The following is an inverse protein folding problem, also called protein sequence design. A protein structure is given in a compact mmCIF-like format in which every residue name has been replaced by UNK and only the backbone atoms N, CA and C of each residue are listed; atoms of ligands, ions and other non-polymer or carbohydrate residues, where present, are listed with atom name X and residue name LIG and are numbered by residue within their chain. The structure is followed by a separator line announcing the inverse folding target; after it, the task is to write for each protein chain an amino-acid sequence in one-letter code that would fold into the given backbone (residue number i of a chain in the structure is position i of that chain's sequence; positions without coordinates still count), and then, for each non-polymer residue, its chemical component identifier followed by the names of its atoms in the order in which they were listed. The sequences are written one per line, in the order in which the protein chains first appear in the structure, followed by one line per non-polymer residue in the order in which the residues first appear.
data_IF_110283987547
#
_entry.id   IF_110283987547
#
_cell.length_a   1.000
_cell.length_b   1.000
_cell.length_c   1.000
_cell.angle_alpha   90.00
_cell.angle_beta   90.00
_cell.angle_gamma   90.00
#
_symmetry.space_group_name_H-M   'P 1'
#
loop_
_entity.id
_entity.type
_entity.pdbx_description
1 polymer ?
#
# COMPACT_ATOMS: atom_id res chain seq x y z
N UNK A 1 14.55 -19.97 2.52
CA UNK A 1 13.74 -19.21 2.51
C UNK A 1 12.17 -19.13 1.81
N UNK A 2 11.31 -18.90 2.34
CA UNK A 2 10.50 -18.64 2.04
C UNK A 2 9.82 -17.28 1.57
N UNK A 3 9.09 -17.12 0.26
CA UNK A 3 8.86 -15.77 -0.30
C UNK A 3 7.51 -15.41 -0.30
N UNK A 4 7.26 -13.74 -0.61
CA UNK A 4 6.04 -13.75 -0.77
C UNK A 4 5.90 -12.50 -1.90
N UNK A 5 4.76 -12.07 -2.40
CA UNK A 5 4.81 -11.17 -3.18
C UNK A 5 3.98 -9.97 -2.78
N UNK A 6 4.56 -8.94 -2.57
CA UNK A 6 4.05 -7.55 -2.10
C UNK A 6 3.47 -6.59 -3.89
N UNK A 7 2.95 -5.58 -4.32
CA UNK A 7 1.50 -5.47 -5.09
C UNK A 7 0.97 -4.35 -4.72
N UNK A 8 0.53 -3.49 -5.56
CA UNK A 8 0.38 -2.36 -5.51
C UNK A 8 0.92 -0.90 -4.35
N UNK A 9 0.06 -0.25 -4.19
CA UNK A 9 0.12 0.92 -3.49
C UNK A 9 1.00 0.95 -2.06
N UNK A 10 1.85 0.23 -2.10
CA UNK A 10 2.72 0.33 -0.96
C UNK A 10 4.48 1.28 -1.54
N UNK A 11 5.18 1.27 -0.74
CA UNK A 11 6.21 2.13 -0.58
C UNK A 11 7.47 1.66 -1.79
N UNK A 12 7.51 0.46 -1.46
CA UNK A 12 8.23 -0.69 -2.50
C UNK A 12 7.77 -2.04 -2.62
N UNK A 13 6.72 -2.07 -4.13
CA UNK A 13 6.05 -3.35 -4.70
C UNK A 13 7.49 -4.25 -4.83
N UNK A 14 7.20 -5.57 -4.91
CA UNK A 14 8.24 -6.62 -4.87
C UNK A 14 8.15 -7.69 -4.31
N UNK A 15 9.03 -8.98 -4.57
CA UNK A 15 9.20 -10.41 -3.74
C UNK A 15 10.26 -10.00 -2.57
N UNK A 16 9.37 -10.63 -1.41
CA UNK A 16 10.38 -10.35 -0.38
C UNK A 16 10.33 -11.74 0.20
N UNK A 17 11.65 -11.91 1.19
CA UNK A 17 11.43 -13.00 1.81
C UNK A 17 10.55 -12.90 3.54
N UNK A 18 10.47 -14.29 3.37
CA UNK A 18 9.56 -14.14 5.10
C UNK A 18 10.13 -15.56 5.65
N UNK A 19 9.68 -15.25 6.98
CA UNK A 19 10.35 -16.46 8.30
C UNK A 19 8.80 -17.47 8.10
N UNK A 20 8.97 -18.71 8.82
CA UNK A 20 7.45 -19.12 8.97
C UNK A 20 7.09 -18.30 9.94
N UNK A 21 7.14 -17.42 10.97
CA UNK A 21 6.55 -16.63 11.35
C UNK A 21 6.18 -15.05 11.31
N UNK A 22 6.26 -14.86 9.90
CA UNK A 22 5.77 -13.42 9.53
C UNK A 22 4.44 -13.47 9.41
N UNK A 23 4.18 -11.76 9.86
CA UNK A 23 2.90 -11.27 9.80
C UNK A 23 2.76 -10.64 8.99
N UNK A 24 1.10 -10.06 8.60
CA UNK A 24 1.02 -9.31 7.42
C UNK A 24 1.66 -7.72 7.77
N UNK A 25 1.84 -7.62 8.83
CA UNK A 25 2.46 -6.33 9.52
C UNK A 25 4.13 -6.22 8.80
N UNK A 26 4.47 -7.71 9.38
CA UNK A 26 6.05 -7.55 8.58
C UNK A 26 5.89 -7.56 7.00
N UNK A 27 5.32 -8.01 6.32
CA UNK A 27 5.42 -8.38 4.76
C UNK A 27 5.27 -6.70 4.40
N UNK A 28 4.27 -6.10 5.10
CA UNK A 28 3.82 -4.57 4.24
C UNK A 28 5.44 -3.79 5.37
N UNK A 29 5.40 -3.92 5.93
CA UNK A 29 6.93 -3.52 6.52
C UNK A 29 8.49 -3.81 5.77
N UNK A 30 8.48 -4.98 5.55
CA UNK A 30 9.22 -4.98 4.27
C UNK A 30 9.15 -4.59 3.02
N UNK A 31 7.74 -4.36 2.49
CA UNK A 31 7.48 -3.35 1.45
C UNK A 31 8.02 -1.72 1.71
N UNK A 32 8.26 -1.88 2.60
CA UNK A 32 8.42 0.14 2.99
C UNK A 32 6.62 0.54 3.66
N UNK A 33 5.64 0.06 3.81
CA UNK A 33 4.94 0.52 4.39
C UNK A 33 3.61 0.86 2.95
N UNK A 34 2.72 1.90 3.85
CA UNK A 34 1.82 2.20 2.62
C UNK A 34 2.58 3.47 1.66
N UNK A 35 2.10 3.63 0.40
CA UNK A 35 2.47 4.79 -0.16
C UNK A 35 1.37 5.77 0.32
N UNK A 36 2.00 7.34 -0.30
CA UNK A 36 0.70 8.40 -0.14
C UNK A 36 -0.43 8.25 -0.40
N UNK A 37 -1.04 6.92 -1.53
CA UNK A 37 -2.51 6.53 -2.02
C UNK A 37 -3.08 5.27 -1.57
N UNK A 38 -2.02 4.61 -1.06
CA UNK A 38 -2.51 3.29 -0.44
C UNK A 38 -3.72 2.97 0.59
N UNK A 39 -4.68 2.36 0.62
CA UNK A 39 -5.55 1.95 1.47
C UNK A 39 -5.46 1.03 2.47
N UNK A 40 -5.17 1.19 3.72
CA UNK A 40 -4.76 0.52 4.71
C UNK A 40 -5.98 -0.63 5.20
N UNK A 41 -7.24 -0.10 5.01
CA UNK A 41 -8.39 -0.82 4.81
C UNK A 41 -8.61 -1.72 3.77
N UNK A 42 -7.77 -2.07 2.34
CA UNK A 42 -8.18 -2.80 1.57
C UNK A 42 -6.48 -3.53 0.79
N UNK A 43 -6.16 -4.32 1.95
CA UNK A 43 -5.21 -4.86 1.91
C UNK A 43 -5.91 -6.59 1.46
N UNK A 44 -5.59 -6.87 0.49
CA UNK A 44 -6.09 -8.28 0.06
C UNK A 44 -4.92 -9.19 -0.02
N UNK A 45 -5.25 -10.17 0.51
CA UNK A 45 -4.31 -11.60 0.56
C UNK A 45 -4.44 -12.64 -0.47
N UNK A 46 -3.95 -13.39 -0.92
CA UNK A 46 -4.31 -14.51 -1.81
C UNK A 46 -3.23 -15.55 -1.80
N UNK A 47 -3.92 -16.41 -1.50
CA UNK A 47 -3.04 -17.49 -1.29
C UNK A 47 -3.72 -18.94 -2.07
N UNK A 48 -3.28 -19.48 -2.43
CA UNK A 48 -3.24 -20.93 -3.34
C UNK A 48 -3.11 -22.15 -2.25
N UNK A 49 -3.88 -22.95 -2.02
CA UNK A 49 -4.29 -24.04 -1.28
C UNK A 49 -4.80 -25.16 -2.45
N UNK A 50 -4.31 -26.04 -2.77
CA UNK A 50 -4.21 -27.05 -3.68
C UNK A 50 -4.35 -26.07 -4.90
N UNK A 51 -5.60 -26.48 -5.55
CA UNK A 51 -5.80 -26.08 -7.22
C UNK A 51 -7.06 -24.72 -7.05
N UNK A 52 -6.97 -24.56 -5.38
CA UNK A 52 -8.35 -23.37 -5.08
C UNK A 52 -7.37 -22.03 -4.95
N UNK A 53 -7.59 -20.81 -5.01
CA UNK A 53 -7.35 -19.38 -4.48
C UNK A 53 -8.02 -18.76 -3.18
N UNK A 54 -7.71 -18.96 -2.22
CA UNK A 54 -8.58 -17.97 -1.41
C UNK A 54 -7.87 -16.43 -1.45
N UNK A 55 -8.84 -16.03 -0.96
CA UNK A 55 -8.53 -14.09 -0.97
C UNK A 55 -9.23 -13.99 0.31
N UNK A 56 -8.42 -13.08 1.20
CA UNK A 56 -9.28 -12.37 2.26
C UNK A 56 -8.61 -10.97 2.07
N UNK A 57 -9.85 -9.98 2.64
CA UNK A 57 -9.51 -8.70 2.92
C UNK A 57 -9.19 -8.14 4.26
N UNK A 58 -7.94 -7.66 4.40
CA UNK A 58 -7.40 -7.31 6.10
C UNK A 58 -7.47 -5.65 5.89
N UNK A 59 -8.19 -4.70 7.12
CA UNK A 59 -8.31 -3.89 7.44
C UNK A 59 -6.72 -3.44 8.46
N UNK A 60 -5.75 -3.09 7.91
CA UNK A 60 -4.31 -2.91 8.68
C UNK A 60 -4.52 -1.85 9.78
N UNK A 61 -5.44 -1.49 9.55
CA UNK A 61 -5.36 0.28 10.66
C UNK A 61 -6.42 -0.44 11.65
N UNK A 62 -7.44 -1.09 11.61
CA UNK A 62 -7.98 -2.35 12.51
C UNK A 62 -6.86 -3.19 13.47
N UNK A 63 -5.92 -3.91 12.46
CA UNK A 63 -4.93 -4.86 12.93
C UNK A 63 -3.81 -3.69 14.38
N UNK A 64 -3.83 -2.91 13.50
CA UNK A 64 -2.45 -2.34 14.49
C UNK A 64 -3.58 -1.50 15.48
N UNK A 65 -4.45 -1.29 15.64
CA UNK A 65 -5.61 -0.50 16.80
C UNK A 65 -5.56 -1.82 17.62
N UNK A 66 -5.45 -3.01 17.29
CA UNK A 66 -5.65 -4.37 18.13
C UNK A 66 -7.23 -4.69 18.25
N UNK A 67 -7.64 -3.96 17.37
CA UNK A 67 -9.15 -4.57 17.00
C UNK A 67 -9.67 -5.41 16.19
N UNK A 68 -8.74 -6.13 15.19
CA UNK A 68 -8.29 -6.99 14.31
C UNK A 68 -7.12 -8.12 14.71
N UNK A 69 -6.96 -9.15 14.35
CA UNK A 69 -5.87 -10.55 14.56
C UNK A 69 -5.41 -9.52 13.05
N UNK A 70 -3.79 -9.88 13.61
CA UNK A 70 -2.94 -9.78 12.04
C UNK A 70 -2.78 -11.17 11.80
N UNK A 71 -3.12 -11.41 10.92
CA UNK A 71 -2.96 -12.97 9.87
C UNK A 71 -1.38 -13.43 9.92
N UNK A 72 -1.17 -14.56 10.10
CA UNK A 72 0.10 -15.23 9.40
C UNK A 72 -0.08 -15.17 8.19
N UNK A 73 1.36 -14.82 7.50
CA UNK A 73 1.63 -15.37 6.24
C UNK A 73 2.69 -16.11 5.98
N UNK A 74 2.05 -16.73 4.48
CA UNK A 74 2.74 -18.08 4.15
C UNK A 74 3.89 -17.72 2.88
N UNK A 75 4.26 -18.50 2.43
CA UNK A 75 5.24 -18.48 1.11
C UNK A 75 4.33 -18.89 -0.18
N UNK A 76 4.78 -17.85 -0.60
CA UNK A 76 3.48 -18.34 -2.11
C UNK A 76 2.41 -17.12 -2.27
N UNK A 77 2.12 -16.41 -0.73
CA UNK A 77 0.78 -15.41 -0.64
C UNK A 77 1.58 -14.26 -1.23
N UNK A 78 0.54 -13.45 -2.25
CA UNK A 78 0.14 -12.34 -2.69
C UNK A 78 -0.45 -11.43 -2.38
N UNK A 79 0.18 -10.23 -1.77
CA UNK A 79 -0.49 -9.09 -1.20
C UNK A 79 -0.57 -7.79 -1.81
N UNK A 80 -1.43 -7.51 -2.08
CA UNK A 80 -2.35 -6.76 -2.86
C UNK A 80 -2.99 -5.42 -2.30
N UNK A 81 -2.12 -4.62 -2.21
CA UNK A 81 -2.72 -2.72 -1.19
C UNK A 81 -3.28 -2.19 -2.57
N UNK A 82 -4.79 -1.73 -2.74
CA UNK A 82 -5.61 -0.58 -3.19
C UNK A 82 -5.30 0.57 -2.98
N UNK A 83 -5.72 1.56 -3.74
CA UNK A 83 -5.90 2.72 -3.65
C UNK A 83 -6.62 3.28 -3.19
N UNK A 84 -6.74 4.38 -2.15
CA UNK A 84 -7.84 4.94 -1.52
C UNK A 84 -8.57 6.13 -2.60
N UNK A 85 -9.67 5.85 -2.87
CA UNK A 85 -10.12 7.05 -3.90
C UNK A 85 -10.40 8.56 -3.52
N UNK A 86 -10.21 8.88 -2.16
CA UNK A 86 -9.80 9.71 -1.51
C UNK A 86 -8.61 10.47 -1.05
N UNK A 87 -7.72 9.22 -0.99
CA UNK A 87 -6.49 10.02 -0.76
C UNK A 87 -5.94 10.23 -2.49
N UNK A 88 -6.47 9.81 -3.39
CA UNK A 88 -6.37 9.86 -4.99
C UNK A 88 -6.55 11.30 -5.31
N UNK A 89 -7.69 11.58 -4.99
CA UNK A 89 -8.56 12.18 -5.38
C UNK A 89 -7.78 14.44 -4.78
N UNK A 90 -7.72 13.85 -2.90
CA UNK A 90 -6.48 14.78 -2.45
C UNK A 90 -5.57 15.44 -3.43
N UNK A 91 -4.24 13.73 -3.82
CA UNK A 91 -3.16 14.36 -4.61
C UNK A 91 -3.32 14.45 -5.48
N UNK A 92 -4.22 14.81 -6.61
CA UNK A 92 -4.56 15.59 -7.75
C UNK A 92 -4.70 16.77 -7.40
N UNK A 93 -5.28 17.15 -6.44
CA UNK A 93 -6.08 18.44 -6.04
C UNK A 93 -4.63 19.30 -5.47
N UNK A 94 -3.58 18.79 -4.74
CA UNK A 94 -2.50 19.64 -4.55
C UNK A 94 -1.66 19.44 -5.46
N UNK A 95 -1.51 18.37 -6.25
CA UNK A 95 -0.57 18.79 -7.57
C UNK A 95 -1.02 20.09 -8.60
N UNK A 96 -2.23 20.03 -8.45
CA UNK A 96 -3.47 20.95 -9.62
C UNK A 96 -2.86 21.94 -8.73
N UNK A 97 -3.09 22.69 -7.70
CA UNK A 97 -2.90 23.59 -7.13
C UNK A 97 -1.44 24.26 -6.87
N UNK A 98 -0.59 23.44 -6.49
CA UNK A 98 1.22 22.97 -7.04
C UNK A 98 1.56 23.80 -8.23
N UNK A 99 0.94 23.43 -9.57
CA UNK A 99 0.82 24.16 -10.64
C UNK A 99 0.39 25.17 -11.11
N UNK A 100 -0.84 25.52 -10.51
CA UNK A 100 -1.37 27.34 -10.85
C UNK A 100 -0.56 27.96 -10.07
N UNK A 101 -0.23 27.66 -8.38
CA UNK A 101 0.35 28.56 -8.21
C UNK A 101 2.13 29.24 -8.38
N UNK A 102 2.60 28.35 -9.10
CA UNK A 102 3.96 27.77 -10.07
C UNK A 102 4.03 28.91 -11.10
N UNK A 103 2.73 29.17 -11.63
CA UNK A 103 2.21 29.72 -13.05
C UNK A 103 2.02 31.19 -12.57
N UNK A 104 1.03 31.64 -11.29
CA UNK A 104 1.44 32.76 -10.60
C UNK A 104 2.33 33.46 -10.56
N UNK A 105 3.63 32.75 -9.99
CA UNK A 105 4.76 33.55 -9.76
C UNK A 105 5.72 33.97 -10.85
N UNK A 106 5.37 33.32 -12.09
CA UNK A 106 6.60 33.62 -12.97
C UNK A 106 5.70 34.68 -13.82
N UNK A 107 4.39 34.67 -14.24
CA UNK A 107 3.83 35.86 -14.04
C UNK A 107 3.53 37.12 -13.25
N UNK A 108 3.92 36.97 -12.10
CA UNK A 108 4.17 38.56 -11.60
C UNK A 108 5.93 38.49 -10.96
N UNK A 109 6.82 38.05 -11.97
CA UNK A 109 8.43 38.91 -12.04
C UNK A 109 7.82 39.75 -12.78
N UNK A 110 8.21 41.30 -12.33
CA UNK A 110 8.12 42.14 -13.15
C UNK A 110 9.71 42.79 -13.86
N UNK A 111 9.77 42.55 -14.74
CA UNK A 111 11.23 42.96 -15.11
C UNK A 111 12.20 42.02 -16.20
N UNK A 112 11.87 41.16 -16.57
CA UNK A 112 12.56 41.12 -17.95
C UNK A 112 11.70 41.51 -19.15
#
# INVERSE_FOLDING_TARGET
GQRITVDGEVTRAGIFPVSSNSSLIDAIALAGGFNAVGDAGKVFVYRNVGQNTLVANYNVEQIRAGKSRNPRIYGGDKIVVFASKSKVAMNNLKDALGVASSAARIAVIPGI
#
